data_IF_041981807986
#
_entry.id   IF_041981807986
#
_cell.length_a   1.000
_cell.length_b   1.000
_cell.length_c   1.000
_cell.angle_alpha   90.00
_cell.angle_beta   90.00
_cell.angle_gamma   90.00
#
_symmetry.space_group_name_H-M   'P 1'
#
loop_
_entity.id
_entity.type
_entity.pdbx_description
1 polymer ?
#
# COMPACT_ATOMS: atom_id res chain seq x y z
N UNK A 1 -9.90 3.17 -2.04
CA UNK A 1 -8.50 3.81 -1.41
C UNK A 1 -8.84 4.53 0.13
N UNK A 2 -7.90 4.86 0.55
CA UNK A 2 -7.99 5.32 2.19
C UNK A 2 -7.21 6.10 2.44
N UNK A 3 -7.58 7.09 2.83
CA UNK A 3 -6.13 7.57 3.73
C UNK A 3 -6.40 7.32 5.35
N UNK A 4 -4.67 7.00 5.73
CA UNK A 4 -4.88 6.49 6.87
C UNK A 4 -3.06 7.12 7.46
N UNK A 5 -2.73 6.59 8.85
CA UNK A 5 -1.91 7.17 9.54
C UNK A 5 -0.75 5.50 10.09
N UNK A 6 0.55 5.56 10.00
CA UNK A 6 1.47 4.61 10.39
C UNK A 6 2.12 5.07 11.45
N UNK A 7 2.46 4.69 12.88
CA UNK A 7 3.15 4.99 14.06
C UNK A 7 4.17 4.47 14.04
N UNK A 8 5.52 4.71 14.05
CA UNK A 8 6.74 4.28 14.65
C UNK A 8 7.88 4.15 13.04
N UNK A 9 7.21 4.83 12.11
CA UNK A 9 8.02 4.69 10.51
C UNK A 9 8.50 5.22 10.48
N UNK A 10 9.85 5.22 9.88
CA UNK A 10 11.39 5.89 9.93
C UNK A 10 11.68 7.22 10.60
N UNK A 11 11.42 6.80 11.66
CA UNK A 11 11.69 7.76 12.96
C UNK A 11 10.93 8.95 13.51
N UNK A 12 9.95 8.65 12.08
CA UNK A 12 8.79 9.90 12.76
C UNK A 12 7.58 8.81 13.60
N UNK A 13 6.81 9.73 14.29
CA UNK A 13 6.01 9.41 14.80
C UNK A 13 4.72 9.03 14.57
N UNK A 14 4.38 9.43 13.46
CA UNK A 14 3.03 9.27 12.65
C UNK A 14 3.89 9.52 11.13
N UNK A 15 3.29 8.60 10.09
CA UNK A 15 3.59 9.04 8.72
C UNK A 15 2.31 8.92 8.30
N UNK A 16 1.57 10.18 7.21
CA UNK A 16 0.51 10.00 6.41
C UNK A 16 0.66 8.93 5.52
N UNK A 17 -0.48 8.03 5.56
CA UNK A 17 -0.35 6.86 4.16
C UNK A 17 -1.51 6.96 3.07
N UNK A 18 -1.62 6.26 1.99
CA UNK A 18 -2.61 5.94 1.11
C UNK A 18 -3.34 3.98 1.38
N UNK A 19 -3.97 3.75 2.03
CA UNK A 19 -4.27 2.64 2.63
C UNK A 19 -5.16 2.24 0.90
N UNK A 20 -4.42 1.45 0.11
CA UNK A 20 -5.41 0.36 -1.07
C UNK A 20 -5.53 -1.01 -0.13
N UNK A 21 -6.97 -0.91 -0.40
CA UNK A 21 -7.67 -2.59 0.05
C UNK A 21 -8.19 -3.51 -1.33
N UNK A 22 -7.55 -4.43 -1.33
CA UNK A 22 -8.76 -5.04 -1.93
C UNK A 22 -10.02 -5.76 -1.35
N UNK A 23 -11.53 -5.71 -2.41
CA UNK A 23 -12.53 -6.01 -1.86
C UNK A 23 -12.66 -7.46 -1.74
N UNK A 24 -13.61 -7.77 -0.38
CA UNK A 24 -13.26 -8.58 0.41
C UNK A 24 -14.17 -9.59 -0.65
N UNK A 25 -15.16 -9.69 -1.72
CA UNK A 25 -15.42 -9.91 -2.64
C UNK A 25 -14.53 -10.24 -4.03
N UNK A 26 -13.63 -9.78 -3.84
CA UNK A 26 -13.14 -9.74 -5.27
C UNK A 26 -12.52 -11.38 -5.12
N UNK A 27 -12.38 -11.51 -6.91
CA UNK A 27 -11.74 -12.99 -7.38
C UNK A 27 -10.77 -13.41 -7.17
N UNK A 28 -9.91 -14.66 -7.04
CA UNK A 28 -8.51 -15.20 -6.91
C UNK A 28 -7.77 -14.46 -8.12
N UNK A 29 -8.05 -14.14 -9.52
CA UNK A 29 -7.54 -13.76 -10.06
C UNK A 29 -7.02 -11.89 -9.94
N UNK A 30 -7.80 -11.12 -9.35
CA UNK A 30 -7.94 -9.78 -8.77
C UNK A 30 -6.90 -9.78 -7.38
N UNK A 31 -7.05 -10.37 -6.40
CA UNK A 31 -6.07 -10.77 -5.65
C UNK A 31 -4.47 -10.87 -6.17
N UNK A 32 -4.40 -11.94 -7.35
CA UNK A 32 -3.17 -12.25 -7.92
C UNK A 32 -2.66 -11.16 -8.62
N UNK A 33 -3.63 -9.93 -9.44
CA UNK A 33 -2.90 -9.24 -9.66
C UNK A 33 -2.65 -7.95 -8.89
N UNK A 34 -3.85 -7.48 -7.85
CA UNK A 34 -3.16 -7.20 -6.66
C UNK A 34 -1.84 -7.34 -6.15
N UNK A 35 -1.50 -8.34 -5.98
CA UNK A 35 -0.36 -8.69 -5.24
C UNK A 35 0.93 -8.93 -6.07
N UNK A 36 0.87 -8.83 -7.54
CA UNK A 36 2.19 -8.68 -8.75
C UNK A 36 1.90 -7.19 -8.87
N UNK A 37 1.04 -5.85 -8.52
CA UNK A 37 1.15 -4.63 -8.44
C UNK A 37 2.07 -4.34 -7.17
N UNK A 38 2.22 -4.95 -6.13
CA UNK A 38 2.68 -4.80 -4.73
C UNK A 38 4.04 -5.60 -5.08
N UNK A 39 4.07 -6.22 -6.30
CA UNK A 39 5.90 -6.89 -5.85
C UNK A 39 6.36 -6.08 -7.26
N UNK A 40 5.83 -5.62 -8.38
CA UNK A 40 6.29 -4.71 -9.27
C UNK A 40 6.82 -3.25 -8.09
N UNK A 41 5.74 -2.50 -7.40
CA UNK A 41 6.13 -1.50 -6.82
C UNK A 41 7.26 -1.40 -5.43
N UNK A 42 7.64 -2.77 -5.10
CA UNK A 42 8.38 -3.09 -3.88
C UNK A 42 10.05 -2.84 -4.49
N UNK A 43 10.17 -2.81 -6.06
CA UNK A 43 11.78 -2.51 -6.49
C UNK A 43 11.97 -1.78 -7.09
N UNK A 44 11.26 -0.13 -6.86
CA UNK A 44 10.91 0.68 -6.96
C UNK A 44 11.55 1.99 -5.40
N UNK A 45 12.40 2.63 -5.88
CA UNK A 45 12.72 3.17 -4.53
C UNK A 45 13.57 4.39 -5.52
N UNK A 46 12.72 5.79 -5.61
CA UNK A 46 13.40 6.88 -6.42
C UNK A 46 12.19 8.29 -6.21
N UNK A 47 12.58 9.04 -6.32
CA UNK A 47 12.20 10.70 -5.62
C UNK A 47 10.78 10.97 -6.02
N UNK A 48 10.73 10.61 -7.75
CA UNK A 48 9.82 10.81 -8.20
C UNK A 48 8.87 9.14 -9.28
N UNK A 49 8.86 8.37 -8.35
CA UNK A 49 7.78 6.94 -8.12
C UNK A 49 7.47 6.71 -7.12
N UNK A 50 6.05 6.65 -6.75
CA UNK A 50 5.51 6.49 -6.09
C UNK A 50 5.79 5.10 -5.19
N UNK A 51 6.30 5.07 -3.61
CA UNK A 51 6.93 4.31 -2.37
C UNK A 51 6.00 3.69 -2.32
N UNK A 52 6.07 1.92 -2.34
CA UNK A 52 5.42 1.24 -1.67
C UNK A 52 5.79 1.07 -0.07
N UNK A 53 5.29 1.63 0.89
CA UNK A 53 5.37 1.47 2.57
C UNK A 53 5.47 0.20 2.79
N UNK A 54 4.59 -0.24 2.38
CA UNK A 54 4.31 -2.09 3.06
C UNK A 54 2.92 -2.70 2.42
N UNK A 55 3.07 -3.76 3.04
CA UNK A 55 1.97 -4.77 2.23
C UNK A 55 1.09 -5.31 3.09
N UNK A 56 0.12 -5.43 3.84
CA UNK A 56 -0.61 -6.18 4.67
C UNK A 56 -1.40 -7.48 4.23
N UNK A 57 -0.78 -8.87 4.77
CA UNK A 57 -1.53 -10.02 4.66
C UNK A 57 -2.71 -11.04 5.29
N UNK A 58 -2.22 -10.46 6.21
CA UNK A 58 -2.72 -10.94 7.65
C UNK A 58 -4.20 -11.18 7.86
N UNK A 59 -4.97 -9.99 7.11
CA UNK A 59 -6.74 -9.45 6.57
C UNK A 59 -7.30 -10.43 6.08
N UNK A 60 -8.73 -10.40 6.21
CA UNK A 60 -9.18 -11.11 5.08
C UNK A 60 -9.19 -10.75 3.48
N UNK A 61 -8.68 -9.60 3.65
CA UNK A 61 -8.30 -8.89 2.33
C UNK A 61 -7.06 -8.49 2.17
N UNK A 62 -5.92 -8.51 1.51
CA UNK A 62 -4.52 -7.70 1.46
C UNK A 62 -4.77 -6.65 1.36
N UNK A 63 -3.57 -5.61 2.05
CA UNK A 63 -3.80 -3.73 1.82
C UNK A 63 -2.06 -3.87 1.56
N UNK A 64 -2.14 -2.74 0.40
CA UNK A 64 -1.28 -1.89 0.26
C UNK A 64 -1.15 -0.36 1.27
N UNK A 65 -0.02 -0.36 1.27
CA UNK A 65 0.61 1.07 2.32
C UNK A 65 1.19 1.71 1.63
N UNK A 66 0.88 2.62 0.68
CA UNK A 66 1.73 3.74 -0.14
C UNK A 66 1.87 5.13 0.70
N UNK A 67 3.09 5.75 0.38
CA UNK A 67 2.79 7.37 0.67
C UNK A 67 1.65 7.62 0.25
N UNK A 68 1.20 8.82 0.94
CA UNK A 68 0.57 9.76 0.42
C UNK A 68 0.69 10.95 -0.58
N UNK A 69 0.02 11.47 -1.57
CA UNK A 69 0.09 12.22 -2.41
C UNK A 69 -0.81 12.98 -1.87
N UNK A 70 -0.63 14.59 -1.92
CA UNK A 70 -1.67 15.31 -1.36
C UNK A 70 -2.19 15.89 -3.22
N UNK A 71 -1.81 16.03 -4.04
CA UNK A 71 -2.22 16.31 -5.27
C UNK A 71 -2.86 14.90 -6.14
N UNK A 72 -3.39 13.66 -5.56
CA UNK A 72 -3.88 12.76 -5.99
C UNK A 72 -5.47 12.28 -6.80
#
# INVERSE_FOLDING_TARGET
VYQGTVKDFEELETTPVAIKMLPKDASPQEKIKFLEEAKLMSDFCHEHVLRLLGICVDTDSPWLILELMEAG
#
